data_IF_053242533039
#
_entry.id   IF_053242533039
#
_cell.length_a   1.000
_cell.length_b   1.000
_cell.length_c   1.000
_cell.angle_alpha   90.00
_cell.angle_beta   90.00
_cell.angle_gamma   90.00
#
_symmetry.space_group_name_H-M   'P 1'
#
loop_
_entity.id
_entity.type
_entity.pdbx_description
1 polymer ?
#
# COMPACT_ATOMS: atom_id res chain seq x y z
N UNK A 1 57.04 -46.72 38.74
CA UNK A 1 57.16 -45.48 38.12
C UNK A 1 55.96 -45.89 36.70
N UNK A 2 54.83 -45.23 36.72
CA UNK A 2 54.31 -44.10 36.36
C UNK A 2 54.89 -43.12 35.43
N UNK A 3 53.69 -43.17 34.39
CA UNK A 3 52.13 -43.08 34.62
C UNK A 3 51.42 -43.14 33.12
N UNK A 4 50.88 -43.53 32.77
CA UNK A 4 49.55 -43.08 32.16
C UNK A 4 49.50 -41.33 31.43
N UNK A 5 49.74 -41.06 30.36
CA UNK A 5 49.06 -40.28 29.65
C UNK A 5 47.43 -40.37 28.97
N UNK A 6 46.66 -39.19 29.10
CA UNK A 6 45.03 -39.46 28.45
C UNK A 6 45.19 -38.67 27.93
N UNK A 7 44.13 -39.43 26.78
CA UNK A 7 43.74 -38.56 25.82
C UNK A 7 42.35 -37.82 26.23
N UNK A 8 42.67 -36.63 25.99
CA UNK A 8 40.95 -35.82 26.61
C UNK A 8 39.93 -35.43 25.47
N UNK A 9 39.64 -36.06 25.06
CA UNK A 9 38.48 -35.93 23.99
C UNK A 9 37.46 -34.55 24.42
N UNK A 10 37.54 -33.32 24.03
CA UNK A 10 36.81 -32.02 24.13
C UNK A 10 35.64 -32.58 23.40
N UNK A 11 34.68 -33.31 24.37
CA UNK A 11 33.03 -33.10 24.19
C UNK A 11 32.64 -31.79 23.61
N UNK A 12 32.87 -31.08 22.15
CA UNK A 12 31.89 -29.47 22.34
C UNK A 12 30.18 -30.29 22.40
N UNK A 13 30.05 -30.15 23.63
CA UNK A 13 28.37 -30.31 24.01
C UNK A 13 27.85 -29.74 22.64
N UNK A 14 27.12 -29.63 21.77
CA UNK A 14 25.88 -29.48 21.04
C UNK A 14 24.63 -28.65 21.45
N UNK A 15 24.90 -27.34 21.86
CA UNK A 15 23.94 -26.66 22.53
C UNK A 15 22.82 -27.28 21.82
N UNK A 16 22.28 -27.72 22.14
CA UNK A 16 20.63 -27.87 22.35
C UNK A 16 20.22 -26.98 22.30
N UNK A 17 19.73 -25.85 21.91
CA UNK A 17 18.68 -24.61 22.39
C UNK A 17 17.64 -25.40 22.19
N UNK A 18 17.08 -26.29 23.28
CA UNK A 18 15.78 -26.55 24.14
C UNK A 18 15.06 -25.22 24.31
N UNK A 19 14.72 -24.37 23.15
CA UNK A 19 13.38 -23.59 24.15
C UNK A 19 12.22 -24.47 24.25
N UNK A 20 11.87 -23.46 25.75
CA UNK A 20 10.96 -24.09 26.67
C UNK A 20 9.51 -24.95 25.89
N UNK A 21 9.06 -25.82 26.22
CA UNK A 21 8.08 -26.44 25.35
C UNK A 21 6.45 -25.60 25.53
N UNK A 22 6.55 -23.91 26.04
CA UNK A 22 5.66 -23.39 26.31
C UNK A 22 5.88 -22.45 25.48
N UNK A 23 6.70 -22.18 24.56
CA UNK A 23 7.24 -20.92 23.66
C UNK A 23 6.18 -21.31 22.15
N UNK A 24 4.83 -20.69 22.46
CA UNK A 24 3.92 -20.80 21.46
C UNK A 24 4.63 -19.95 20.17
N UNK A 25 5.21 -20.89 19.58
CA UNK A 25 5.57 -20.62 17.41
C UNK A 25 4.19 -19.46 17.09
N UNK A 26 3.36 -19.12 17.95
CA UNK A 26 2.26 -18.37 17.00
C UNK A 26 2.78 -17.06 17.35
N UNK A 27 4.35 -16.78 17.00
CA UNK A 27 4.69 -15.36 17.03
C UNK A 27 5.01 -15.61 15.29
N UNK A 28 4.11 -16.61 14.82
CA UNK A 28 4.47 -16.54 13.27
C UNK A 28 3.63 -15.68 12.72
N UNK A 29 3.98 -14.53 12.21
CA UNK A 29 3.17 -13.54 11.57
C UNK A 29 2.05 -14.09 10.60
N UNK A 30 0.64 -13.88 10.66
CA UNK A 30 -0.28 -14.69 9.85
C UNK A 30 0.13 -14.63 8.52
N UNK A 31 -0.27 -15.54 7.96
CA UNK A 31 0.26 -16.10 6.66
C UNK A 31 -1.07 -15.33 5.48
N UNK A 32 -0.53 -14.66 4.23
CA UNK A 32 -1.96 -14.15 3.84
C UNK A 32 -2.20 -15.68 2.87
N UNK A 33 -3.13 -16.02 2.74
CA UNK A 33 -3.69 -16.69 1.85
C UNK A 33 -4.62 -16.18 0.81
N UNK A 34 -4.34 -17.04 -0.19
CA UNK A 34 -5.69 -17.07 -1.49
C UNK A 34 -7.18 -17.37 -1.12
N UNK A 35 -8.13 -16.19 -1.53
CA UNK A 35 -9.09 -15.69 -0.87
C UNK A 35 -9.40 -15.05 0.20
N UNK A 36 -8.53 -14.91 0.91
CA UNK A 36 -8.63 -13.91 2.16
C UNK A 36 -9.14 -12.36 1.95
N UNK A 37 -9.89 -12.14 2.34
CA UNK A 37 -10.66 -10.69 2.14
C UNK A 37 -10.20 -9.79 3.36
N UNK A 38 -9.32 -8.45 3.08
CA UNK A 38 -9.18 -7.42 3.46
C UNK A 38 -9.28 -6.20 3.76
N UNK A 39 -9.41 -5.70 4.38
CA UNK A 39 -9.91 -4.24 4.36
C UNK A 39 -9.09 -2.91 3.92
N UNK A 40 -9.33 -1.96 2.89
CA UNK A 40 -7.92 -1.44 2.80
C UNK A 40 -8.39 0.12 2.89
N UNK A 41 -9.47 0.13 3.06
CA UNK A 41 -9.89 1.69 3.91
C UNK A 41 -10.72 1.56 4.84
N UNK A 42 -10.51 3.20 5.03
CA UNK A 42 -10.44 3.45 7.35
C UNK A 42 -11.75 2.94 7.14
N UNK A 43 -12.80 3.73 5.95
CA UNK A 43 -14.16 3.28 6.32
C UNK A 43 -14.85 2.12 6.93
N UNK A 44 -14.16 0.95 5.52
CA UNK A 44 -14.69 -0.14 5.74
C UNK A 44 -15.00 -0.38 4.55
N UNK A 45 -14.71 0.51 3.65
CA UNK A 45 -15.83 0.46 2.06
C UNK A 45 -14.79 -0.17 1.22
N UNK A 46 -13.63 -0.29 1.23
CA UNK A 46 -12.84 -0.78 0.24
C UNK A 46 -12.38 -1.99 0.50
N UNK A 47 -12.61 -3.27 0.03
CA UNK A 47 -12.53 -4.67 0.46
C UNK A 47 -11.57 -4.82 -1.03
N UNK A 48 -10.76 -6.09 -0.85
CA UNK A 48 -9.78 -6.88 -1.48
C UNK A 48 -9.60 -7.88 -0.76
N UNK A 49 -9.95 -8.80 -2.19
CA UNK A 49 -9.93 -10.07 -2.00
C UNK A 49 -8.73 -10.85 -2.55
N UNK A 50 -7.52 -11.24 -2.31
CA UNK A 50 -6.17 -12.11 -2.81
C UNK A 50 -6.90 -13.18 -3.67
N UNK A 51 -6.47 -13.40 -5.23
CA UNK A 51 -6.67 -13.96 -5.71
C UNK A 51 -5.33 -14.70 -6.20
N UNK A 52 -4.12 -14.04 -5.65
CA UNK A 52 -2.89 -14.30 -5.94
C UNK A 52 -2.07 -13.95 -4.62
N UNK A 53 -1.26 -14.39 -4.07
CA UNK A 53 -0.17 -14.23 -3.09
C UNK A 53 0.92 -13.64 -4.01
N UNK A 54 1.08 -12.45 -3.18
CA UNK A 54 2.79 -11.68 -3.82
C UNK A 54 3.84 -12.19 -2.94
N UNK A 55 5.28 -12.14 -3.74
CA UNK A 55 6.03 -12.06 -2.78
C UNK A 55 6.87 -11.38 -1.89
N UNK A 56 7.25 -11.36 -1.13
CA UNK A 56 8.52 -10.59 0.02
C UNK A 56 7.25 -9.86 0.99
N UNK A 57 8.07 -9.34 1.62
CA UNK A 57 7.19 -8.38 3.14
C UNK A 57 6.60 -7.12 2.80
N UNK A 58 7.49 -6.23 1.72
CA UNK A 58 7.35 -5.01 0.88
C UNK A 58 6.15 -4.65 0.24
N UNK A 59 5.86 -3.65 0.26
CA UNK A 59 4.47 -2.71 0.31
C UNK A 59 5.08 -1.78 -0.41
N UNK A 60 4.29 -0.91 -1.42
CA UNK A 60 4.61 0.18 -1.48
C UNK A 60 4.32 1.69 -0.80
N UNK A 61 4.70 1.94 -0.36
CA UNK A 61 4.92 3.75 0.12
C UNK A 61 4.02 4.65 -0.65
N UNK A 62 4.14 5.47 0.00
CA UNK A 62 3.93 7.31 -0.55
C UNK A 62 5.34 8.02 -1.31
N UNK A 63 4.47 7.79 -2.46
CA UNK A 63 5.07 8.73 -3.49
C UNK A 63 6.12 7.63 -3.94
N UNK A 64 6.21 6.03 -3.75
CA UNK A 64 6.73 5.34 -4.54
C UNK A 64 6.38 5.17 -5.98
N UNK A 65 7.17 4.55 -6.75
CA UNK A 65 6.75 4.29 -7.94
C UNK A 65 6.01 2.53 -8.38
N UNK A 66 5.08 2.72 -8.71
CA UNK A 66 4.59 1.48 -8.72
C UNK A 66 3.98 1.32 -10.10
N UNK A 67 4.46 0.17 -10.32
CA UNK A 67 3.80 -0.28 -12.00
C UNK A 67 2.85 -1.92 -11.87
N UNK A 68 1.93 -1.04 -12.30
CA UNK A 68 0.36 -2.25 -11.83
C UNK A 68 -0.08 -2.42 -13.32
N UNK A 69 -1.12 -3.33 -13.11
CA UNK A 69 -1.93 -3.87 -13.85
C UNK A 69 -3.40 -3.89 -14.23
N UNK A 70 -4.24 -3.32 -14.23
CA UNK A 70 -5.26 -3.73 -13.89
C UNK A 70 -6.48 -3.76 -15.16
N UNK A 71 -7.82 -4.33 -14.46
CA UNK A 71 -8.99 -4.20 -15.68
C UNK A 71 -10.46 -4.11 -14.60
N UNK A 72 -10.91 -3.45 -15.37
CA UNK A 72 -11.95 -3.16 -14.58
C UNK A 72 -13.32 -3.99 -15.03
N UNK A 73 -13.90 -4.87 -14.15
CA UNK A 73 -15.03 -6.06 -13.66
C UNK A 73 -16.67 -5.88 -14.10
N UNK A 74 -16.91 -5.06 -13.32
CA UNK A 74 -18.27 -4.50 -13.19
C UNK A 74 -18.16 -2.89 -12.48
N UNK A 75 -18.61 -1.83 -13.38
CA UNK A 75 -18.79 -0.15 -12.88
C UNK A 75 -20.37 -0.15 -13.42
N UNK A 76 -20.91 0.23 -12.24
CA UNK A 76 -22.25 0.73 -12.35
C UNK A 76 -21.99 2.56 -12.70
N UNK A 77 -20.93 2.92 -12.84
CA UNK A 77 -20.57 4.38 -12.94
C UNK A 77 -19.90 4.41 -14.46
N UNK A 78 -19.64 5.96 -14.80
CA UNK A 78 -19.28 6.43 -15.49
C UNK A 78 -17.83 5.20 -16.13
N UNK A 79 -18.30 4.58 -18.09
CA UNK A 79 -17.19 3.89 -18.17
C UNK A 79 -15.47 4.13 -17.79
N UNK A 80 -14.67 3.80 -16.95
CA UNK A 80 -13.17 4.37 -17.06
C UNK A 80 -12.93 3.50 -18.35
N UNK A 81 -11.83 3.87 -18.98
CA UNK A 81 -11.26 3.24 -20.37
C UNK A 81 -10.50 2.40 -19.33
N UNK A 82 -10.69 0.54 -19.37
CA UNK A 82 -9.73 0.45 -19.23
C UNK A 82 -8.05 0.76 -19.88
N UNK A 83 -7.30 1.00 -19.24
CA UNK A 83 -5.99 1.30 -20.09
C UNK A 83 -5.29 -0.35 -20.43
N UNK A 84 -5.43 -0.63 -21.82
CA UNK A 84 -4.87 -2.54 -21.84
C UNK A 84 -3.85 -2.15 -21.72
N UNK A 85 -2.47 -2.78 -20.04
CA UNK A 85 -1.30 -2.93 -20.73
C UNK A 85 -1.02 -3.02 -18.86
N UNK A 86 0.10 -2.42 -18.64
CA UNK A 86 1.04 -1.80 -17.85
C UNK A 86 1.40 -0.64 -17.72
N UNK A 87 1.04 0.18 -16.40
CA UNK A 87 1.30 1.44 -15.87
C UNK A 87 2.45 1.85 -14.84
N UNK A 88 3.16 2.52 -15.12
CA UNK A 88 3.94 2.84 -14.12
C UNK A 88 3.43 4.11 -13.89
N UNK A 89 3.10 4.20 -12.00
CA UNK A 89 2.56 5.65 -11.86
C UNK A 89 3.23 6.17 -10.09
N UNK A 90 2.97 7.11 -10.02
CA UNK A 90 3.52 7.44 -8.42
C UNK A 90 2.12 7.63 -7.71
N UNK A 91 2.28 6.85 -6.81
CA UNK A 91 1.35 6.63 -5.46
C UNK A 91 1.75 8.50 -5.01
N UNK A 92 -0.26 8.72 -5.33
CA UNK A 92 -0.19 10.14 -4.32
C UNK A 92 -1.09 11.20 -5.82
N UNK A 93 -0.49 10.73 -7.00
CA UNK A 93 -0.70 11.56 -8.12
C UNK A 93 -1.91 11.79 -9.05
N UNK A 94 -2.79 11.42 -8.06
CA UNK A 94 -4.79 11.20 -9.10
C UNK A 94 -4.29 10.55 -10.46
N UNK A 95 -3.56 9.51 -10.93
CA UNK A 95 -3.32 8.70 -11.97
C UNK A 95 -4.32 7.69 -11.95
N UNK A 96 -4.58 6.86 -10.69
CA UNK A 96 -5.21 5.84 -10.58
C UNK A 96 -6.58 5.96 -9.81
N UNK A 97 -7.30 5.40 -9.94
CA UNK A 97 -8.92 5.37 -9.68
C UNK A 97 -8.55 5.01 -7.68
N UNK A 98 -9.25 6.01 -6.79
CA UNK A 98 -9.35 5.84 -5.38
C UNK A 98 -9.17 4.60 -4.49
N UNK A 99 -9.87 3.57 -4.84
CA UNK A 99 -10.40 2.37 -4.58
C UNK A 99 -8.74 1.17 -5.43
N UNK A 100 -8.45 1.53 -6.32
CA UNK A 100 -7.21 0.98 -6.55
C UNK A 100 -5.78 1.66 -6.08
N UNK A 101 -5.63 2.17 -5.67
CA UNK A 101 -5.17 2.95 -4.89
C UNK A 101 -4.79 2.75 -3.73
N UNK A 102 -5.91 2.58 -2.92
CA UNK A 102 -6.07 1.58 -1.27
C UNK A 102 -5.47 -0.02 -1.51
N UNK A 103 -6.16 -0.60 -2.51
CA UNK A 103 -5.57 -1.84 -2.31
C UNK A 103 -4.35 -1.86 -2.86
N UNK A 104 -3.30 -1.09 -4.31
CA UNK A 104 -1.54 -1.31 -4.15
C UNK A 104 -1.44 -1.09 -3.30
N UNK A 105 -1.40 -0.29 -2.38
CA UNK A 105 -0.77 -0.06 -0.98
C UNK A 105 -1.25 -0.80 -0.22
N UNK A 106 -1.54 -2.23 0.13
CA UNK A 106 -1.65 -3.31 0.58
C UNK A 106 -0.81 -4.38 0.16
N UNK A 107 -0.72 -4.19 -1.16
CA UNK A 107 -0.18 -5.36 -2.06
C UNK A 107 1.07 -5.69 -2.21
N UNK A 108 1.29 -6.95 -2.02
CA UNK A 108 2.95 -7.43 -2.18
C UNK A 108 2.91 -7.26 -3.91
N UNK A 109 4.40 -7.61 -4.12
CA UNK A 109 5.00 -7.87 -5.69
C UNK A 109 3.96 -9.21 -6.46
N UNK A 110 3.63 -8.99 -7.12
CA UNK A 110 3.16 -9.85 -8.10
C UNK A 110 1.77 -10.54 -7.59
N UNK A 111 1.05 -10.00 -6.45
CA UNK A 111 -0.13 -9.79 -5.87
C UNK A 111 -1.09 -9.53 -6.94
N UNK A 112 -2.13 -10.67 -6.96
CA UNK A 112 -3.35 -10.66 -8.00
C UNK A 112 -4.47 -10.22 -6.65
N UNK A 113 -5.21 -9.34 -6.76
CA UNK A 113 -6.31 -9.07 -5.97
C UNK A 113 -7.62 -8.71 -6.71
N UNK A 114 -9.18 -9.27 -6.23
CA UNK A 114 -10.19 -8.51 -6.74
C UNK A 114 -10.49 -7.03 -5.85
N UNK A 115 -10.54 -5.79 -5.87
CA UNK A 115 -10.99 -4.65 -5.46
C UNK A 115 -12.41 -4.65 -5.56
N UNK A 116 -13.15 -4.47 -4.68
CA UNK A 116 -14.77 -4.45 -4.59
C UNK A 116 -14.64 -3.32 -3.66
N UNK A 117 -15.30 -1.58 -4.21
CA UNK A 117 -15.83 -0.79 -3.96
C UNK A 117 -17.12 -0.11 -3.88
N UNK A 118 -17.91 0.85 -3.41
CA UNK A 118 -19.15 1.84 -4.10
C UNK A 118 -18.24 2.43 -5.01
N UNK A 119 -19.40 2.87 -6.20
CA UNK A 119 -18.99 3.59 -7.10
C UNK A 119 -18.29 4.92 -6.97
N UNK A 120 -18.63 5.96 -5.54
CA UNK A 120 -17.69 6.85 -5.16
C UNK A 120 -16.44 6.23 -5.26
N UNK A 121 -15.81 5.42 -5.30
CA UNK A 121 -14.21 5.30 -5.02
C UNK A 121 -13.74 5.13 -6.61
N UNK A 122 -14.74 4.44 -7.33
CA UNK A 122 -13.79 4.74 -8.87
C UNK A 122 -13.47 5.79 -9.28
N UNK A 123 -13.89 6.90 -8.61
CA UNK A 123 -12.95 8.16 -9.63
C UNK A 123 -11.74 7.89 -9.39
N UNK A 124 -10.81 8.63 -10.56
CA UNK A 124 -9.64 9.03 -10.79
C UNK A 124 -8.89 10.23 -9.35
N UNK A 125 -9.32 10.14 -8.10
CA UNK A 125 -8.56 10.85 -6.73
C UNK A 125 -7.56 10.02 -5.97
N UNK A 126 -6.97 10.78 -5.57
CA UNK A 126 -5.86 10.37 -4.62
C UNK A 126 -6.00 10.96 -3.50
N UNK A 127 -6.16 10.15 -2.25
CA UNK A 127 -6.37 10.68 -1.14
C UNK A 127 -4.98 10.64 0.01
N UNK A 128 -4.32 10.24 -0.90
CA UNK A 128 -2.76 10.17 -0.14
C UNK A 128 -1.90 11.44 -0.40
N UNK A 129 -2.48 12.54 -0.62
CA UNK A 129 -1.40 13.58 -1.08
C UNK A 129 -2.03 14.80 0.33
N UNK A 130 -1.92 13.55 1.26
CA UNK A 130 -2.50 14.24 2.68
C UNK A 130 -1.25 15.90 3.27
N UNK A 131 -0.72 16.15 1.98
CA UNK A 131 0.26 17.16 2.74
C UNK A 131 0.39 18.64 1.65
N UNK A 132 0.26 17.71 0.42
CA UNK A 132 0.19 18.73 -0.93
C UNK A 132 -1.24 20.00 -0.86
N UNK A 133 -2.11 19.29 -0.94
CA UNK A 133 -3.43 20.11 -0.53
C UNK A 133 -3.70 20.72 0.63
N UNK A 134 -2.86 20.43 1.66
CA UNK A 134 -3.10 21.46 2.63
C UNK A 134 -2.14 22.41 3.18
N UNK A 135 -1.16 22.43 1.98
CA UNK A 135 -0.26 23.86 1.73
C UNK A 135 0.09 24.43 0.45
N UNK A 136 -0.98 24.19 -0.12
CA UNK A 136 -1.31 25.18 -1.60
C UNK A 136 -1.28 26.72 -1.08
N UNK A 137 -0.96 27.44 -1.33
CA UNK A 137 -0.93 28.88 -1.35
C UNK A 137 -2.56 29.38 -2.39
N UNK A 138 -3.80 29.36 -1.46
CA UNK A 138 -4.89 29.66 -2.42
C UNK A 138 -5.96 28.78 -1.60
N UNK A 139 -6.07 27.39 -0.83
CA UNK A 139 -6.66 26.47 -0.89
C UNK A 139 -7.89 26.74 0.46
N UNK A 140 -9.16 27.04 0.33
CA UNK A 140 -10.30 26.85 0.85
C UNK A 140 -9.92 27.23 2.58
N UNK A 141 -10.95 27.63 3.43
CA UNK A 141 -11.40 28.12 4.02
C UNK A 141 -11.49 26.97 4.91
N UNK A 142 -10.98 26.96 6.39
CA UNK A 142 -10.91 25.96 7.69
C UNK A 142 -12.78 25.87 7.38
N UNK A 143 -12.98 24.50 6.88
CA UNK A 143 -14.75 23.80 6.91
C UNK A 143 -14.85 23.43 8.14
N UNK A 144 -15.48 23.85 8.72
CA UNK A 144 -15.68 23.53 9.88
C UNK A 144 -15.38 22.01 10.69
N UNK A 145 -15.26 21.36 11.63
CA UNK A 145 -14.82 20.78 12.22
C UNK A 145 -15.16 18.86 11.59
N UNK A 146 -14.00 18.39 10.70
CA UNK A 146 -15.09 17.36 10.42
C UNK A 146 -14.47 16.25 11.10
N UNK A 147 -15.51 15.80 11.05
CA UNK A 147 -15.20 14.34 12.22
C UNK A 147 -13.90 13.40 11.56
N UNK A 148 -13.62 13.22 12.84
CA UNK A 148 -12.35 12.33 12.26
C UNK A 148 -12.70 10.94 11.43
N UNK A 149 -13.72 10.29 11.59
CA UNK A 149 -14.25 9.49 10.85
C UNK A 149 -14.05 9.78 9.12
N UNK A 150 -14.65 10.73 8.91
CA UNK A 150 -14.87 11.50 7.57
C UNK A 150 -13.70 12.10 7.11
N UNK A 151 -12.23 12.16 7.45
CA UNK A 151 -11.13 12.94 7.68
C UNK A 151 -10.30 12.18 6.21
N UNK A 152 -10.89 10.97 5.39
CA UNK A 152 -9.99 10.25 4.75
C UNK A 152 -10.29 10.63 3.03
N UNK A 153 -11.60 11.65 3.15
CA UNK A 153 -11.78 12.74 1.98
C UNK A 153 -11.07 13.63 2.30
N UNK A 154 -9.47 13.94 2.14
CA UNK A 154 -9.26 15.68 2.78
C UNK A 154 -9.65 16.86 1.64
N UNK A 155 -9.93 16.20 0.31
CA UNK A 155 -10.05 16.80 -0.80
C UNK A 155 -11.29 16.56 -2.06
N UNK A 156 -12.06 15.86 -1.25
CA UNK A 156 -13.50 15.44 -1.94
C UNK A 156 -14.82 16.84 -1.78
N UNK A 157 -15.09 17.47 -3.20
CA UNK A 157 -16.04 18.49 -2.99
C UNK A 157 -17.38 17.78 -2.16
N UNK A 158 -17.99 18.73 -1.16
CA UNK A 158 -18.65 17.75 -0.01
C UNK A 158 -19.61 17.22 -0.78
N UNK A 159 -20.07 17.33 -2.09
CA UNK A 159 -21.27 16.58 -2.86
C UNK A 159 -20.38 14.70 -3.12
N UNK A 160 -19.43 14.94 -3.37
CA UNK A 160 -18.69 13.25 -3.33
C UNK A 160 -19.03 12.71 -1.90
N UNK A 161 -18.50 13.44 -0.77
CA UNK A 161 -18.09 13.08 0.17
C UNK A 161 -19.78 12.71 1.10
N UNK A 162 -20.77 13.40 0.93
CA UNK A 162 -21.89 13.10 0.90
C UNK A 162 -23.13 12.04 0.19
N UNK A 163 -22.19 12.19 -0.87
CA UNK A 163 -22.83 10.74 -2.03
C UNK A 163 -21.84 9.95 -1.50
N UNK A 164 -20.61 9.45 -1.27
CA UNK A 164 -20.39 8.27 -0.49
C UNK A 164 -20.68 7.36 0.85
N UNK A 165 -21.02 8.61 1.81
CA UNK A 165 -21.93 8.71 2.57
C UNK A 165 -22.98 7.69 2.48
N UNK A 166 -24.05 8.23 1.39
CA UNK A 166 -25.40 7.97 0.94
C UNK A 166 -24.90 6.73 0.42
N UNK A 167 -23.73 6.33 -0.03
CA UNK A 167 -23.83 5.07 -0.65
C UNK A 167 -23.67 4.04 0.36
N UNK A 168 -22.33 3.91 1.27
CA UNK A 168 -22.03 3.37 2.24
C UNK A 168 -23.20 2.98 3.45
N UNK A 169 -24.01 4.06 3.74
CA UNK A 169 -25.41 3.93 4.89
C UNK A 169 -26.33 3.09 3.56
N UNK A 170 -26.70 3.02 2.30
CA UNK A 170 -27.23 1.94 1.61
C UNK A 170 -26.67 0.63 1.96
N UNK A 171 -25.82 0.71 1.37
CA UNK A 171 -24.55 -0.62 1.94
C UNK A 171 -25.18 -1.51 2.27
N UNK A 172 -24.78 -0.88 3.88
CA UNK A 172 -24.89 -1.31 5.51
C UNK A 172 -26.09 -1.70 5.78
N UNK A 173 -27.13 -1.06 5.07
CA UNK A 173 -28.44 -1.41 5.32
C UNK A 173 -28.91 -2.23 4.54
N UNK A 174 -28.37 -2.35 3.24
CA UNK A 174 -28.87 -3.65 2.21
C UNK A 174 -28.17 -4.67 3.15
N UNK A 175 -26.57 -4.83 3.59
CA UNK A 175 -26.36 -5.81 4.38
C UNK A 175 -26.95 -6.45 5.35
N UNK A 176 -27.22 -5.38 6.29
CA UNK A 176 -28.06 -5.83 7.46
C UNK A 176 -29.51 -6.53 6.93
N UNK A 177 -30.02 -6.19 5.76
CA UNK A 177 -31.18 -7.02 5.64
C UNK A 177 -31.03 -8.15 5.01
N UNK A 178 -29.74 -7.77 3.97
CA UNK A 178 -29.65 -9.33 3.72
C UNK A 178 -29.52 -10.67 4.76
N UNK A 179 -28.87 -10.18 6.01
CA UNK A 179 -28.80 -11.34 6.88
C UNK A 179 -29.85 -11.29 7.92
N UNK A 180 -30.97 -11.12 7.77
CA UNK A 180 -32.18 -10.96 8.77
C UNK A 180 -33.41 -11.78 7.60
N UNK A 181 -33.25 -11.69 6.17
CA UNK A 181 -34.32 -12.25 6.09
C UNK A 181 -33.73 -13.27 4.32
N UNK A 182 -34.92 -14.76 4.63
CA UNK A 182 -35.05 -15.61 4.08
C UNK A 182 -36.09 -15.12 2.87
N UNK A 183 -35.70 -15.45 1.38
CA UNK A 183 -37.13 -15.37 0.69
C UNK A 183 -36.82 -13.56 -0.34
N UNK A 184 -36.17 -13.77 -2.06
CA UNK A 184 -36.67 -13.44 -3.40
C UNK A 184 -37.07 -11.90 -3.32
N UNK A 185 -36.50 -11.17 -4.66
CA UNK A 185 -36.45 -10.33 -5.38
C UNK A 185 -35.63 -9.58 -4.56
N UNK A 186 -34.45 -9.56 -4.71
CA UNK A 186 -33.48 -8.33 -4.21
C UNK A 186 -33.77 -7.02 -4.99
N UNK A 187 -33.70 -5.85 -3.75
CA UNK A 187 -34.00 -4.95 -3.63
C UNK A 187 -32.06 -4.23 -4.93
N UNK A 188 -32.42 -3.54 -6.09
CA UNK A 188 -31.40 -3.20 -6.96
C UNK A 188 -29.88 -3.05 -6.42
N UNK A 189 -28.83 -3.89 -6.42
CA UNK A 189 -27.52 -4.10 -5.89
C UNK A 189 -27.15 -2.68 -6.08
N UNK A 190 -26.52 -2.14 -4.79
CA UNK A 190 -25.97 -0.58 -4.85
C UNK A 190 -24.79 -0.60 -6.09
N UNK A 191 -24.32 0.39 -6.70
CA UNK A 191 -23.57 0.84 -7.69
C UNK A 191 -22.24 0.58 -6.92
N UNK A 192 -21.66 -0.80 -7.83
CA UNK A 192 -20.38 -1.30 -7.32
C UNK A 192 -19.60 -1.00 -8.22
N UNK A 193 -17.73 -0.92 -7.55
CA UNK A 193 -16.78 -0.66 -8.43
C UNK A 193 -15.96 -2.09 -7.71
N UNK A 194 -15.87 -2.77 -9.33
CA UNK A 194 -15.19 -4.00 -9.01
C UNK A 194 -13.96 -3.97 -9.88
N UNK A 195 -12.80 -4.35 -9.58
CA UNK A 195 -11.80 -4.66 -11.16
C UNK A 195 -10.69 -5.35 -9.97
N UNK A 196 -9.86 -6.11 -10.94
CA UNK A 196 -9.03 -6.78 -10.98
C UNK A 196 -7.90 -6.02 -10.84
N UNK A 197 -7.16 -6.14 -9.91
CA UNK A 197 -5.62 -5.43 -9.92
C UNK A 197 -4.15 -6.33 -9.97
N UNK A 198 -3.22 -6.17 -10.60
CA UNK A 198 -2.16 -6.53 -9.92
C UNK A 198 -0.85 -6.13 -9.94
N UNK A 199 0.13 -6.33 -9.15
CA UNK A 199 1.30 -5.40 -8.73
C UNK A 199 2.28 -5.91 -9.20
N UNK A 200 2.64 -5.50 -10.45
CA UNK A 200 4.46 -5.82 -11.05
C UNK A 200 5.36 -5.74 -10.26
N UNK A 201 5.43 -4.57 -9.96
CA UNK A 201 6.35 -4.05 -9.07
C UNK A 201 6.40 -3.19 -8.82
N UNK A 202 7.64 -1.89 -8.01
CA UNK A 202 7.40 -0.90 -7.69
C UNK A 202 9.42 -0.77 -7.04
N UNK A 203 9.23 0.86 -7.07
CA UNK A 203 10.21 1.34 -6.44
C UNK A 203 10.35 1.97 -5.76
N UNK A 204 11.05 2.36 -4.63
CA UNK A 204 11.44 3.22 -3.07
C UNK A 204 11.72 4.28 -3.44
N UNK A 205 11.02 5.45 -3.16
CA UNK A 205 11.25 6.58 -3.73
C UNK A 205 11.07 7.66 -2.52
N UNK A 206 12.15 8.08 -1.58
CA UNK A 206 12.46 8.80 -0.62
C UNK A 206 12.64 10.54 -1.04
N UNK A 207 11.57 11.23 -0.61
CA UNK A 207 11.65 12.44 -0.35
C UNK A 207 12.57 13.23 0.29
N UNK A 208 14.13 13.65 -0.25
CA UNK A 208 14.88 14.37 0.90
C UNK A 208 14.61 15.62 1.42
N UNK A 209 13.68 16.35 0.83
CA UNK A 209 13.21 17.55 0.76
C UNK A 209 12.05 17.79 1.32
N UNK A 210 11.27 18.91 1.42
CA UNK A 210 9.83 19.04 2.05
C UNK A 210 9.22 19.35 0.44
N UNK A 211 9.83 20.24 -0.20
CA UNK A 211 9.16 20.33 -1.26
C UNK A 211 9.79 19.38 -2.50
N UNK A 212 10.09 18.40 -2.25
CA UNK A 212 10.54 17.24 -2.99
C UNK A 212 11.13 17.00 -4.42
N UNK A 213 11.70 18.81 -4.75
CA UNK A 213 12.84 18.94 -5.46
C UNK A 213 14.19 18.02 -5.68
N UNK A 214 14.49 17.32 -4.33
CA UNK A 214 15.14 16.28 -3.98
C UNK A 214 14.69 14.78 -4.05
N UNK A 215 14.81 13.87 -4.71
CA UNK A 215 14.06 12.79 -4.44
C UNK A 215 15.04 11.70 -4.60
N UNK A 216 15.37 10.59 -3.54
CA UNK A 216 16.26 9.30 -3.75
C UNK A 216 15.41 8.01 -3.98
N UNK A 217 15.83 7.77 -5.64
CA UNK A 217 15.31 5.85 -5.93
C UNK A 217 16.26 5.28 -5.23
N UNK A 218 15.57 4.12 -4.32
CA UNK A 218 16.57 2.72 -4.16
C UNK A 218 16.21 2.33 -4.61
N UNK A 219 17.20 1.83 -6.01
CA UNK A 219 17.98 0.42 -6.92
C UNK A 219 18.32 -0.64 -5.95
N UNK A 220 19.07 -0.74 -4.60
CA UNK A 220 19.05 -1.71 -3.78
C UNK A 220 19.78 -1.09 -2.60
N UNK A 221 18.72 -1.95 -1.74
CA UNK A 221 18.84 -1.73 -0.37
C UNK A 221 20.41 -1.94 0.10
N UNK A 222 20.33 -1.12 0.95
CA UNK A 222 22.49 -1.19 1.06
C UNK A 222 22.14 -2.08 2.62
N UNK A 223 22.97 -2.99 3.01
CA UNK A 223 23.18 -3.88 4.11
C UNK A 223 23.34 -3.41 5.25
N UNK A 224 24.40 -1.79 5.39
CA UNK A 224 24.27 -0.87 6.53
C UNK A 224 22.86 -0.53 7.01
N UNK A 225 22.38 -0.41 8.44
CA UNK A 225 21.90 0.25 9.09
C UNK A 225 22.43 2.00 9.36
N UNK A 226 23.43 1.54 9.08
CA UNK A 226 24.67 3.17 9.54
C UNK A 226 24.26 4.29 8.37
N UNK A 227 23.55 5.27 8.33
CA UNK A 227 23.89 6.63 7.32
C UNK A 227 24.89 7.41 7.92
N UNK A 228 25.29 7.61 6.71
CA UNK A 228 26.86 8.63 6.77
C UNK A 228 26.45 10.02 7.17
N UNK A 229 27.30 10.25 8.73
CA UNK A 229 27.65 11.42 9.54
C UNK A 229 27.89 12.68 8.54
N UNK A 230 28.08 13.85 8.77
CA UNK A 230 28.99 14.89 8.58
C UNK A 230 30.34 14.68 9.33
N UNK A 231 31.21 14.28 8.50
CA UNK A 231 32.62 14.40 8.78
C UNK A 231 32.67 12.80 8.33
N UNK A 232 32.07 11.86 8.63
CA UNK A 232 32.61 10.41 7.70
C UNK A 232 33.52 10.61 6.17
N UNK A 233 34.78 10.48 6.50
CA UNK A 233 35.50 10.10 5.17
C UNK A 233 34.69 8.90 4.21
N UNK A 234 34.70 9.49 3.11
CA UNK A 234 33.56 8.31 2.02
C UNK A 234 34.75 8.05 0.99
N UNK A 235 35.23 7.13 0.47
CA UNK A 235 35.38 6.53 -0.65
C UNK A 235 34.12 6.32 -1.69
N UNK A 236 34.00 7.56 -1.84
CA UNK A 236 32.54 7.64 -3.09
C UNK A 236 33.76 7.60 -4.28
N UNK A 237 33.01 6.24 -5.23
CA UNK A 237 33.46 6.02 -6.17
C UNK A 237 32.32 6.98 -7.49
N UNK A 238 32.50 8.67 -7.40
CA UNK A 238 31.72 9.16 -8.07
C UNK A 238 31.75 9.28 -9.91
N UNK A 239 31.45 8.14 -9.73
CA UNK A 239 30.77 7.75 -11.53
C UNK A 239 29.24 9.19 -11.54
N UNK A 240 29.54 9.71 -12.54
CA UNK A 240 28.26 10.80 -12.38
C UNK A 240 27.04 9.88 -12.80
N UNK A 241 27.19 8.59 -12.81
CA UNK A 241 26.20 7.64 -12.70
C UNK A 241 26.22 6.56 -11.39
N UNK A 242 25.89 7.22 -10.46
CA UNK A 242 25.74 6.79 -9.04
C UNK A 242 25.71 5.04 -9.24
N UNK A 243 26.08 4.15 -9.33
CA UNK A 243 25.67 2.65 -10.14
C UNK A 243 24.47 2.15 -8.82
N UNK A 244 24.30 2.59 -7.49
CA UNK A 244 22.97 2.05 -6.96
C UNK A 244 22.41 3.77 -6.78
N UNK A 245 21.96 4.70 -6.72
CA UNK A 245 21.04 5.97 -6.57
C UNK A 245 21.50 6.34 -7.90
N UNK A 246 20.14 7.08 -8.25
CA UNK A 246 19.70 7.81 -9.31
C UNK A 246 19.29 9.12 -8.64
N UNK A 247 20.00 10.33 -8.64
CA UNK A 247 19.45 11.54 -7.85
C UNK A 247 18.84 11.82 -9.10
N UNK A 248 17.36 12.58 -9.40
CA UNK A 248 16.83 13.13 -9.85
C UNK A 248 16.63 14.76 -9.90
N UNK A 249 17.27 15.96 -10.38
CA UNK A 249 16.87 17.23 -10.23
C UNK A 249 15.96 17.08 -11.33
N UNK A 250 14.52 17.83 -10.75
CA UNK A 250 13.53 18.00 -11.17
C UNK A 250 13.77 19.23 -11.96
N UNK A 251 14.07 19.63 -13.06
CA UNK A 251 14.44 20.65 -13.38
C UNK A 251 12.90 21.58 -13.69
N UNK A 252 12.89 22.57 -12.68
CA UNK A 252 11.70 23.75 -12.98
C UNK A 252 11.48 24.16 -14.35
N UNK A 253 10.75 24.02 -14.57
CA UNK A 253 10.18 24.81 -15.91
C UNK A 253 9.82 26.05 -15.43
N UNK A 254 10.09 27.57 -15.75
CA UNK A 254 9.31 28.66 -15.57
C UNK A 254 8.09 28.91 -16.26
#
# INVERSE_FOLDING_TARGET
MTAEDAAGESDVQSINSDAPPAWNSDDEPPEDHEGDENTCSRDGAVKKVIKKVGKGLERPGQNDIVTVRFSTLQLDAPPIKDVPGEITVEMGDNKLPLAIEFAVKNMRVGEVAEVRAPAAYSLILSPLCGRQLRTQPGVLPKTGKVKRKLRFLPAAPNQLAEQAKSDLLKFRKAQESAANGSGSTGPASPPMFRARVELLGFECVQSLTEDRSVTKRIIQTGSSRRRPRRGDAKHQEETSRFKCFKICKKAGGC
#
